data_IF_944907717444
#
_entry.id   IF_944907717444
#
_cell.length_a   1.000
_cell.length_b   1.000
_cell.length_c   1.000
_cell.angle_alpha   90.00
_cell.angle_beta   90.00
_cell.angle_gamma   90.00
#
_symmetry.space_group_name_H-M   'P 1'
#
loop_
_entity.id
_entity.type
_entity.pdbx_description
1 polymer ?
#
# COMPACT_ATOMS: atom_id res chain seq x y z
N UNK A 1 47.20 14.05 28.30
CA UNK A 1 46.20 12.82 29.01
C UNK A 1 45.00 12.29 28.34
N UNK A 2 44.85 11.40 27.37
CA UNK A 2 44.40 11.42 26.09
C UNK A 2 43.36 10.08 26.59
N UNK A 3 42.07 9.99 26.75
CA UNK A 3 40.87 9.31 27.22
C UNK A 3 40.85 8.41 26.03
N UNK A 4 41.15 7.10 26.55
CA UNK A 4 40.71 6.33 24.73
C UNK A 4 38.86 5.91 25.24
N UNK A 5 38.15 6.08 24.47
CA UNK A 5 36.97 5.48 24.47
C UNK A 5 37.13 3.64 23.54
N UNK A 6 36.47 3.15 24.74
CA UNK A 6 36.48 1.58 24.16
C UNK A 6 35.01 1.67 24.14
N UNK A 7 35.35 1.31 22.21
CA UNK A 7 34.54 0.68 21.41
C UNK A 7 33.79 -0.92 21.79
N UNK A 8 33.15 -0.96 22.81
CA UNK A 8 32.16 -2.22 23.13
C UNK A 8 31.54 -2.21 22.39
N UNK A 9 32.45 -3.56 21.20
CA UNK A 9 31.37 -4.50 20.35
C UNK A 9 30.30 -5.20 20.85
N UNK A 10 29.24 -4.72 20.22
CA UNK A 10 27.80 -5.40 20.25
C UNK A 10 27.77 -6.43 19.45
N UNK A 11 28.15 -7.77 19.99
CA UNK A 11 27.83 -8.70 19.11
C UNK A 11 26.77 -9.33 18.88
N UNK A 12 26.01 -8.71 17.63
CA UNK A 12 24.77 -9.34 17.10
C UNK A 12 24.53 -10.71 16.66
N UNK A 13 23.99 -11.66 17.84
CA UNK A 13 23.94 -12.91 17.34
C UNK A 13 23.36 -12.91 16.32
N UNK A 14 23.70 -13.06 15.07
CA UNK A 14 23.24 -13.73 13.79
C UNK A 14 22.99 -14.91 13.85
N UNK A 15 21.56 -15.26 14.47
CA UNK A 15 20.86 -16.87 14.65
C UNK A 15 20.29 -17.08 12.73
N UNK A 16 21.34 -17.76 12.44
CA UNK A 16 20.83 -18.05 11.41
C UNK A 16 20.48 -19.29 10.90
N UNK A 17 18.93 -19.21 11.25
CA UNK A 17 17.92 -20.33 11.05
C UNK A 17 17.78 -20.31 9.46
N UNK A 18 18.42 -21.72 9.06
CA UNK A 18 18.00 -21.89 7.67
C UNK A 18 16.51 -22.67 7.51
N UNK A 19 15.76 -21.81 7.58
CA UNK A 19 14.54 -22.78 7.36
C UNK A 19 14.67 -23.34 6.13
N UNK A 20 14.45 -24.77 6.35
CA UNK A 20 14.55 -26.22 5.08
C UNK A 20 12.69 -26.43 5.17
N UNK A 21 12.07 -25.31 4.05
CA UNK A 21 10.85 -25.73 3.49
C UNK A 21 10.10 -26.66 3.54
N UNK A 22 9.13 -26.76 4.36
CA UNK A 22 8.34 -27.83 3.97
C UNK A 22 7.28 -27.43 2.73
N UNK A 23 7.31 -28.51 1.56
CA UNK A 23 7.14 -28.22 0.70
C UNK A 23 5.38 -27.26 0.56
N UNK A 24 4.88 -26.64 0.07
CA UNK A 24 3.26 -26.18 -0.45
C UNK A 24 3.74 -26.25 -2.05
N UNK A 25 3.75 -26.79 -2.82
CA UNK A 25 3.68 -26.38 -4.40
C UNK A 25 4.24 -25.08 -4.99
N UNK A 26 5.34 -25.22 -5.88
CA UNK A 26 5.24 -24.76 -7.37
C UNK A 26 6.32 -23.83 -7.45
N UNK A 27 7.20 -23.47 -6.34
CA UNK A 27 8.23 -22.14 -6.80
C UNK A 27 9.42 -22.86 -6.28
N UNK A 28 10.23 -22.70 -6.94
CA UNK A 28 11.74 -22.88 -6.94
C UNK A 28 12.27 -22.52 -5.65
N UNK A 29 13.10 -23.53 -4.77
CA UNK A 29 13.45 -23.06 -3.66
C UNK A 29 14.95 -22.30 -4.43
N UNK A 30 14.75 -20.98 -4.06
CA UNK A 30 15.81 -19.97 -3.84
C UNK A 30 15.98 -19.72 -2.31
N UNK A 31 17.49 -19.87 -2.30
CA UNK A 31 18.38 -19.48 -1.21
C UNK A 31 17.40 -18.09 -0.26
N UNK A 32 16.51 -18.14 0.41
CA UNK A 32 15.88 -17.09 1.05
C UNK A 32 16.97 -16.95 2.54
N UNK A 33 16.58 -16.07 2.98
CA UNK A 33 16.99 -16.38 4.42
C UNK A 33 16.62 -15.09 4.96
N UNK A 34 16.73 -15.21 6.44
CA UNK A 34 16.04 -13.80 7.44
C UNK A 34 16.66 -13.32 8.85
N UNK A 35 16.68 -12.29 8.27
CA UNK A 35 17.48 -11.21 9.04
C UNK A 35 16.85 -10.45 10.00
N UNK A 36 16.59 -10.96 11.59
CA UNK A 36 15.90 -10.30 12.39
C UNK A 36 16.66 -9.28 13.04
N UNK A 37 16.40 -8.35 13.10
CA UNK A 37 17.23 -7.11 13.64
C UNK A 37 15.98 -6.26 15.44
N UNK A 38 16.93 -5.12 15.76
CA UNK A 38 15.97 -4.93 17.33
C UNK A 38 15.87 -3.36 17.32
N UNK A 39 16.34 -2.67 16.81
CA UNK A 39 17.00 -1.37 16.44
C UNK A 39 16.50 -1.26 14.92
N UNK A 40 15.61 -0.03 15.13
CA UNK A 40 15.17 0.86 13.30
C UNK A 40 16.53 1.33 12.27
N UNK A 41 17.58 1.74 13.47
CA UNK A 41 18.78 2.34 12.82
C UNK A 41 19.51 1.30 12.17
N UNK A 42 19.80 0.29 12.95
CA UNK A 42 20.09 -0.87 12.37
C UNK A 42 19.54 -1.48 11.69
N UNK A 43 18.90 -1.67 11.17
CA UNK A 43 17.31 -2.29 10.20
C UNK A 43 18.09 -0.97 8.74
N UNK A 44 17.94 0.40 8.73
CA UNK A 44 17.94 0.86 7.50
C UNK A 44 20.06 0.89 7.04
N UNK A 45 20.87 0.43 8.07
CA UNK A 45 22.09 0.20 7.91
C UNK A 45 22.68 -0.85 7.19
N UNK A 46 21.85 -2.14 7.84
CA UNK A 46 22.07 -3.45 7.14
C UNK A 46 21.34 -3.10 5.09
N UNK A 47 20.62 -2.68 5.84
CA UNK A 47 19.48 -2.19 4.32
C UNK A 47 20.41 -1.79 2.69
N UNK A 48 21.40 -0.36 3.71
CA UNK A 48 22.20 -0.33 3.24
C UNK A 48 23.51 -1.01 2.46
N UNK A 49 24.47 -1.73 3.44
CA UNK A 49 25.02 -2.46 3.33
C UNK A 49 24.78 -3.60 2.38
N UNK A 50 23.27 -4.34 2.43
CA UNK A 50 23.05 -5.33 1.51
C UNK A 50 22.76 -5.09 0.24
N UNK A 51 22.59 -4.07 -0.29
CA UNK A 51 22.34 -3.30 -1.19
C UNK A 51 23.79 -3.06 -1.84
N UNK A 52 24.62 -2.69 -1.36
CA UNK A 52 26.19 -2.51 -1.62
C UNK A 52 26.44 -3.81 -2.20
N UNK A 53 26.62 -4.71 -1.46
CA UNK A 53 26.96 -6.09 -1.77
C UNK A 53 26.20 -6.38 -2.66
N UNK A 54 25.18 -5.92 -3.64
CA UNK A 54 23.73 -7.03 -4.65
C UNK A 54 23.11 -7.17 -4.29
N UNK A 55 22.63 -7.42 -3.50
CA UNK A 55 21.83 -8.51 -2.77
C UNK A 55 20.73 -8.28 -2.89
N UNK A 56 19.37 -8.95 -3.29
CA UNK A 56 18.20 -8.67 -3.94
C UNK A 56 17.55 -8.84 -1.98
N UNK A 57 16.88 -7.61 -1.64
CA UNK A 57 15.57 -7.38 -0.72
C UNK A 57 14.29 -8.08 -1.53
N UNK A 58 14.05 -9.39 -0.85
CA UNK A 58 12.34 -9.47 -1.07
C UNK A 58 11.75 -8.47 -0.32
N UNK A 59 11.58 -8.60 1.01
CA UNK A 59 10.34 -8.49 1.35
C UNK A 59 10.99 -7.79 2.96
N UNK A 60 10.37 -6.62 4.04
CA UNK A 60 10.71 -5.94 4.93
C UNK A 60 10.00 -5.88 5.45
N UNK A 61 9.43 -6.73 6.82
CA UNK A 61 8.64 -6.42 7.95
C UNK A 61 9.29 -5.84 9.29
N UNK A 62 8.06 -5.00 9.52
CA UNK A 62 8.39 -3.93 10.43
C UNK A 62 7.52 -3.44 11.13
N UNK A 63 7.49 -3.61 12.58
CA UNK A 63 6.15 -3.55 13.96
C UNK A 63 5.44 -1.97 13.68
N UNK A 64 6.72 -1.23 13.29
CA UNK A 64 5.53 0.34 13.22
C UNK A 64 6.66 0.97 11.84
N UNK A 65 5.78 2.03 11.31
CA UNK A 65 6.63 3.02 10.43
C UNK A 65 7.94 3.20 10.78
N UNK A 66 8.75 3.10 10.12
CA UNK A 66 9.98 3.17 9.58
C UNK A 66 10.51 4.75 8.80
N UNK A 67 10.47 6.02 9.17
CA UNK A 67 11.46 7.16 8.36
C UNK A 67 12.81 6.42 7.34
N UNK A 68 12.85 7.13 6.46
CA UNK A 68 13.41 6.59 5.15
C UNK A 68 13.85 5.14 4.89
N UNK A 69 12.86 4.29 5.25
CA UNK A 69 12.93 3.22 4.51
C UNK A 69 12.33 2.61 3.68
N UNK A 70 11.29 3.36 2.93
CA UNK A 70 11.21 3.25 1.38
C UNK A 70 12.83 3.90 0.54
N UNK A 71 12.88 5.35 0.84
CA UNK A 71 14.32 5.41 0.28
C UNK A 71 14.97 4.68 0.31
N UNK A 72 15.73 4.41 1.31
CA UNK A 72 16.73 3.39 1.55
C UNK A 72 16.05 1.82 0.64
N UNK A 73 14.80 1.48 0.22
CA UNK A 73 14.24 0.26 -0.30
C UNK A 73 15.33 1.05 -1.52
N UNK A 74 14.93 2.29 -1.94
CA UNK A 74 14.44 2.75 -3.52
C UNK A 74 13.28 2.29 -4.10
N UNK A 75 12.43 2.58 -3.16
CA UNK A 75 10.75 2.17 -3.47
C UNK A 75 9.83 3.31 -4.34
N UNK A 76 9.63 3.19 -5.23
CA UNK A 76 9.24 4.33 -6.11
C UNK A 76 7.96 4.75 -5.33
N UNK A 77 7.57 6.22 -5.40
CA UNK A 77 6.06 6.94 -4.97
C UNK A 77 4.99 5.59 -5.36
N UNK A 78 3.98 5.38 -4.89
CA UNK A 78 2.96 5.19 -5.67
C UNK A 78 1.78 5.54 -6.35
N UNK A 79 1.41 5.40 -7.40
CA UNK A 79 0.25 6.27 -8.20
C UNK A 79 -0.63 6.22 -7.79
N UNK A 80 -1.10 5.56 -6.48
CA UNK A 80 -2.81 5.12 -6.39
C UNK A 80 -3.45 6.31 -6.15
N UNK A 81 -2.86 7.49 -5.75
CA UNK A 81 -3.43 8.85 -5.78
C UNK A 81 -3.93 9.52 -7.29
N UNK A 82 -3.39 9.04 -8.32
CA UNK A 82 -3.66 9.72 -9.93
C UNK A 82 -4.99 8.85 -10.06
N UNK A 83 -4.97 7.19 -9.56
CA UNK A 83 -5.94 6.61 -10.09
C UNK A 83 -6.94 7.00 -9.10
N UNK A 84 -6.70 7.02 -7.96
CA UNK A 84 -8.04 8.17 -7.06
C UNK A 84 -8.45 8.90 -7.68
N UNK A 85 -7.83 9.88 -7.94
CA UNK A 85 -8.16 11.43 -8.97
C UNK A 85 -9.52 10.92 -10.44
N UNK A 86 -8.84 9.42 -11.22
CA UNK A 86 -9.36 9.34 -12.22
C UNK A 86 -10.67 8.44 -11.76
N UNK A 87 -10.63 7.80 -10.76
CA UNK A 87 -12.53 7.51 -10.33
C UNK A 87 -12.92 8.36 -10.16
N UNK A 88 -12.60 9.66 -9.00
CA UNK A 88 -13.20 10.27 -9.22
C UNK A 88 -13.94 11.29 -10.37
N UNK A 89 -13.43 11.29 -11.19
CA UNK A 89 -13.49 11.87 -12.48
C UNK A 89 -14.63 10.73 -13.38
N UNK A 90 -14.44 9.51 -12.85
CA UNK A 90 -15.69 8.61 -13.58
C UNK A 90 -16.67 8.91 -13.06
N UNK A 91 -16.78 8.73 -11.55
CA UNK A 91 -17.73 9.10 -10.56
C UNK A 91 -18.82 10.63 -11.02
N UNK A 92 -17.56 11.37 -11.26
CA UNK A 92 -18.48 12.94 -11.81
C UNK A 92 -19.00 13.24 -13.12
N UNK A 93 -18.64 12.15 -14.81
CA UNK A 93 -19.12 11.58 -15.65
C UNK A 93 -20.51 11.01 -15.36
N UNK A 94 -19.98 10.07 -14.49
CA UNK A 94 -21.32 9.10 -13.99
C UNK A 94 -23.14 10.26 -13.44
N UNK A 95 -22.26 10.60 -12.34
CA UNK A 95 -23.05 11.93 -11.59
C UNK A 95 -24.21 12.92 -12.75
N UNK A 96 -23.23 13.44 -13.59
CA UNK A 96 -23.87 14.38 -14.39
C UNK A 96 -24.59 13.64 -15.44
N UNK A 97 -24.63 12.07 -15.86
CA UNK A 97 -25.26 11.83 -16.75
C UNK A 97 -26.61 11.23 -15.98
N UNK A 98 -26.16 10.85 -15.13
CA UNK A 98 -27.57 10.14 -14.07
C UNK A 98 -28.80 11.33 -13.85
N UNK A 99 -28.31 12.50 -13.85
CA UNK A 99 -28.98 13.51 -12.89
C UNK A 99 -29.63 13.70 -13.89
N UNK A 100 -28.80 14.31 -15.20
CA UNK A 100 -29.35 14.56 -16.64
C UNK A 100 -30.12 13.63 -16.93
N UNK A 101 -30.62 12.39 -16.88
CA UNK A 101 -31.18 11.50 -17.45
C UNK A 101 -32.08 11.70 -16.72
N UNK A 102 -32.31 11.24 -15.55
CA UNK A 102 -33.14 11.10 -14.39
C UNK A 102 -34.13 12.51 -14.26
N UNK A 103 -33.59 13.21 -14.31
CA UNK A 103 -34.06 14.22 -13.90
C UNK A 103 -34.58 15.55 -14.98
N UNK A 104 -34.04 15.53 -15.93
CA UNK A 104 -34.58 16.04 -17.38
C UNK A 104 -34.88 15.32 -18.43
N UNK A 105 -34.27 14.22 -18.69
CA UNK A 105 -35.06 13.68 -19.69
C UNK A 105 -36.24 12.61 -19.51
N UNK A 106 -36.30 11.45 -18.35
CA UNK A 106 -37.01 10.49 -18.49
C UNK A 106 -38.32 11.05 -17.65
N UNK A 107 -37.97 11.59 -16.19
CA UNK A 107 -38.81 12.43 -15.15
C UNK A 107 -38.78 13.81 -15.10
N UNK A 108 -39.24 14.77 -15.83
CA UNK A 108 -38.91 16.58 -15.60
C UNK A 108 -40.13 16.52 -14.65
N UNK A 109 -39.47 16.64 -13.29
CA UNK A 109 -40.01 17.27 -12.05
C UNK A 109 -40.68 18.56 -11.80
N UNK A 110 -41.22 19.21 -12.32
CA UNK A 110 -41.73 20.57 -11.94
C UNK A 110 -42.34 20.68 -10.95
N UNK A 111 -41.94 20.93 -9.51
CA UNK A 111 -42.46 21.11 -8.40
C UNK A 111 -41.92 22.49 -8.27
N UNK A 112 -43.51 23.48 -7.36
CA UNK A 112 -43.58 24.36 -7.23
C UNK A 112 -43.06 25.28 -7.91
N UNK A 113 -43.36 25.67 -9.51
CA UNK A 113 -42.49 26.84 -10.33
C UNK A 113 -41.23 26.68 -10.31
N UNK A 114 -40.09 26.04 -10.08
CA UNK A 114 -38.68 25.27 -9.99
C UNK A 114 -38.30 24.98 -11.62
N UNK A 115 -37.43 26.19 -12.02
CA UNK A 115 -37.20 25.37 -13.62
C UNK A 115 -36.75 24.28 -13.51
N UNK A 116 -37.30 23.35 -14.77
CA UNK A 116 -36.15 22.16 -14.80
C UNK A 116 -35.87 21.61 -16.23
N UNK A 117 -36.32 22.93 -17.19
CA UNK A 117 -36.17 22.74 -18.08
C UNK A 117 -34.74 22.70 -18.59
N UNK A 118 -33.30 22.92 -17.89
CA UNK A 118 -32.42 23.08 -18.59
C UNK A 118 -31.04 22.38 -17.31
N UNK A 119 -29.96 21.95 -18.05
CA UNK A 119 -29.26 21.02 -16.70
C UNK A 119 -29.03 21.85 -16.21
N UNK A 120 -28.42 23.52 -16.29
CA UNK A 120 -27.54 24.15 -15.80
C UNK A 120 -28.43 25.11 -15.14
N UNK A 121 -29.79 25.24 -14.98
CA UNK A 121 -30.73 26.11 -14.27
C UNK A 121 -30.71 24.91 -12.70
N UNK A 122 -30.99 23.87 -12.82
CA UNK A 122 -30.71 22.41 -11.89
C UNK A 122 -29.52 22.03 -11.38
N UNK A 123 -28.50 22.85 -11.74
CA UNK A 123 -26.93 22.19 -11.39
C UNK A 123 -27.05 22.63 -9.91
N UNK A 124 -27.23 23.82 -9.28
CA UNK A 124 -27.73 23.91 -7.51
C UNK A 124 -27.92 22.38 -6.87
N UNK A 125 -28.77 22.11 -7.47
CA UNK A 125 -30.19 21.27 -6.81
C UNK A 125 -28.96 19.97 -6.98
N UNK A 126 -28.62 19.46 -8.17
CA UNK A 126 -27.35 18.33 -8.36
C UNK A 126 -26.27 18.08 -7.98
N UNK A 127 -25.50 19.41 -7.55
CA UNK A 127 -24.34 19.67 -7.00
C UNK A 127 -24.14 18.27 -5.89
N UNK A 128 -24.95 18.39 -4.60
CA UNK A 128 -24.68 17.02 -3.49
C UNK A 128 -24.97 15.95 -4.31
N UNK A 129 -25.94 15.44 -5.31
CA UNK A 129 -25.74 14.23 -5.84
C UNK A 129 -24.65 13.75 -6.48
N UNK A 130 -23.89 14.76 -6.98
CA UNK A 130 -22.83 14.31 -8.05
C UNK A 130 -22.01 14.53 -7.14
N UNK A 131 -21.64 15.15 -6.39
CA UNK A 131 -20.36 15.07 -5.31
C UNK A 131 -20.91 13.73 -4.62
N UNK A 132 -21.74 13.36 -3.87
CA UNK A 132 -21.61 12.32 -3.55
C UNK A 132 -21.29 10.71 -4.27
N UNK A 133 -21.94 10.64 -5.41
CA UNK A 133 -21.04 10.38 -6.86
C UNK A 133 -19.44 10.00 -6.78
N UNK A 134 -19.31 11.05 -6.86
CA UNK A 134 -17.81 11.43 -7.34
C UNK A 134 -16.73 10.84 -5.72
N UNK A 135 -17.15 11.29 -4.86
CA UNK A 135 -16.59 9.92 -3.87
C UNK A 135 -16.87 8.58 -3.52
N UNK A 136 -18.47 8.09 -3.98
CA UNK A 136 -18.63 7.05 -3.89
C UNK A 136 -17.71 6.23 -4.98
N UNK A 137 -17.62 6.91 -5.97
CA UNK A 137 -16.81 6.23 -7.13
C UNK A 137 -14.83 6.09 -6.42
N UNK A 138 -15.13 7.13 -6.02
CA UNK A 138 -13.28 7.21 -6.07
C UNK A 138 -12.82 6.21 -4.77
N UNK A 139 -13.44 6.51 -3.51
CA UNK A 139 -13.17 5.64 -2.77
C UNK A 139 -13.33 4.07 -2.88
N UNK A 140 -14.80 3.55 -3.26
CA UNK A 140 -14.81 2.14 -3.54
C UNK A 140 -13.72 1.36 -4.78
N UNK A 141 -13.77 2.14 -5.60
CA UNK A 141 -12.59 1.86 -6.77
C UNK A 141 -11.42 1.50 -6.15
N UNK A 142 -10.87 2.90 -5.57
CA UNK A 142 -9.54 2.81 -5.19
C UNK A 142 -9.66 1.26 -3.75
N UNK A 143 -10.38 1.24 -2.74
CA UNK A 143 -10.39 0.00 -2.17
C UNK A 143 -10.26 -1.57 -3.05
N UNK A 144 -10.91 -1.20 -3.40
CA UNK A 144 -11.16 -2.80 -5.04
C UNK A 144 -9.54 -2.99 -5.46
N UNK A 145 -9.21 -1.75 -6.12
CA UNK A 145 -8.12 -1.30 -7.05
C UNK A 145 -6.93 -1.84 -5.78
N UNK A 146 -6.92 -1.41 -4.31
CA UNK A 146 -5.97 -1.88 -3.27
C UNK A 146 -5.89 -2.99 -3.06
N UNK A 147 -6.65 -4.32 -3.17
CA UNK A 147 -7.16 -5.09 -2.77
C UNK A 147 -6.13 -5.84 -4.47
N UNK A 148 -6.80 -5.86 -5.30
CA UNK A 148 -6.41 -6.54 -6.33
C UNK A 148 -4.54 -6.41 -5.87
N UNK A 149 -4.38 -4.98 -6.08
CA UNK A 149 -2.93 -4.86 -6.05
C UNK A 149 -1.85 -5.52 -5.14
N UNK A 150 -2.54 -5.81 -3.60
CA UNK A 150 -1.95 -6.49 -2.54
C UNK A 150 -2.44 -7.57 -2.36
N UNK A 151 -3.20 -7.96 -3.58
CA UNK A 151 -3.30 -9.64 -3.96
C UNK A 151 -4.44 -10.26 -2.65
N UNK A 152 -4.64 -9.00 -1.93
CA UNK A 152 -5.98 -9.27 -0.72
C UNK A 152 -6.96 -9.66 -1.14
N UNK A 153 -7.61 -11.54 -1.15
CA UNK A 153 -8.72 -11.61 -1.41
C UNK A 153 -9.33 -12.48 0.16
N UNK A 154 -10.84 -12.90 -0.04
CA UNK A 154 -11.28 -13.46 0.96
C UNK A 154 -10.43 -14.98 0.57
N UNK A 155 -10.06 -15.81 2.39
CA UNK A 155 -9.18 -17.12 2.19
C UNK A 155 -8.12 -17.08 2.14
N UNK A 156 -7.47 -15.76 1.82
CA UNK A 156 -6.33 -15.96 1.49
C UNK A 156 -5.52 -16.46 2.87
N UNK A 157 -4.69 -17.57 2.75
CA UNK A 157 -3.92 -17.78 4.12
C UNK A 157 -3.06 -16.69 4.61
N UNK A 158 -2.58 -16.33 5.72
CA UNK A 158 -1.48 -15.27 6.63
C UNK A 158 -0.40 -16.05 6.34
N UNK A 159 0.60 -15.60 5.36
CA UNK A 159 2.04 -15.65 5.15
C UNK A 159 2.60 -14.69 6.27
N UNK A 160 2.79 -15.05 7.18
CA UNK A 160 3.99 -14.46 8.29
C UNK A 160 5.26 -15.49 8.11
N UNK A 161 6.72 -14.90 7.53
CA UNK A 161 7.87 -15.97 7.96
C UNK A 161 7.65 -16.18 9.55
N UNK A 162 7.17 -15.57 10.16
CA UNK A 162 7.82 -15.38 11.93
C UNK A 162 6.44 -14.94 12.47
N UNK A 163 5.84 -15.68 13.95
CA UNK A 163 4.90 -15.47 14.62
C UNK A 163 5.30 -14.43 14.94
N UNK A 164 6.48 -13.60 15.20
CA UNK A 164 6.74 -12.18 16.52
C UNK A 164 6.91 -11.60 15.41
N UNK A 165 6.40 -10.88 14.14
CA UNK A 165 7.23 -9.73 13.28
C UNK A 165 6.78 -8.68 13.51
N UNK A 166 5.47 -8.84 14.27
CA UNK A 166 4.14 -7.19 14.71
C UNK A 166 4.74 -6.88 15.83
N UNK A 167 5.44 -7.88 16.66
CA UNK A 167 5.71 -7.32 17.85
C UNK A 167 6.38 -6.37 18.24
N UNK A 168 8.18 -6.63 18.32
CA UNK A 168 9.22 -5.82 18.44
C UNK A 168 10.01 -6.14 17.33
N UNK A 169 10.39 -7.25 16.28
CA UNK A 169 11.61 -7.43 15.63
C UNK A 169 11.29 -6.76 14.14
N UNK A 170 11.87 -6.40 13.80
CA UNK A 170 11.77 -5.99 11.95
C UNK A 170 12.65 -7.01 11.55
N UNK A 171 12.86 -7.57 10.64
CA UNK A 171 12.74 -8.79 9.61
C UNK A 171 12.90 -8.27 8.36
N UNK A 172 14.41 -8.78 7.29
CA UNK A 172 14.23 -8.63 6.31
C UNK A 172 14.65 -10.16 5.50
N UNK A 173 14.00 -10.38 4.76
CA UNK A 173 13.98 -11.40 4.06
C UNK A 173 15.01 -11.23 2.66
N UNK A 174 15.91 -11.83 2.46
CA UNK A 174 17.41 -11.60 1.47
C UNK A 174 16.82 -12.75 0.80
N UNK A 175 17.23 -12.50 -0.52
CA UNK A 175 16.88 -13.76 -1.57
C UNK A 175 18.90 -13.50 -2.05
N UNK A 176 19.48 -14.63 -2.06
CA UNK A 176 20.67 -15.06 -2.35
C UNK A 176 20.77 -14.95 -4.44
N UNK A 177 21.16 -14.28 -4.69
CA UNK A 177 21.34 -14.47 -6.33
C UNK A 177 22.35 -15.09 -6.64
N UNK A 178 21.91 -16.07 -7.35
CA UNK A 178 22.83 -17.12 -7.93
C UNK A 178 23.55 -17.23 -9.22
#
# INVERSE_FOLDING_TARGET
MIAQAEVKGVSGQVSGNRCQGTDVSGQESLNSYLLTLTSPEELLDKIKELKSEGKEIQEVYTPFYVHGLAEALGLKRTRLGKATFLYGLIGLFFGCWLTYFTMIKDWPMDIGGKPNATFWQNLPAFVPVIFELVVYFAAHLLVISFFIRSRLYPFKKAENPIKKSSDDKFVIQVRDKK
#
